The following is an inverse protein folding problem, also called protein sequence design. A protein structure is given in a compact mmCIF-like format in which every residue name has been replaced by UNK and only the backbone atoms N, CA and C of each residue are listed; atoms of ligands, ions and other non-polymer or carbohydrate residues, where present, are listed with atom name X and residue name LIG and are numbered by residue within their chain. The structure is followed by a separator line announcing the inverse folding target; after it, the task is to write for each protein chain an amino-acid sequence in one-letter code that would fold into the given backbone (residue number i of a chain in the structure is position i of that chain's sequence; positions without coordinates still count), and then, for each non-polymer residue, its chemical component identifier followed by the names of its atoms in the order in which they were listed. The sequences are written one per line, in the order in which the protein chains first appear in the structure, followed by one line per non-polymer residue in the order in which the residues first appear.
data_IF_044517922239
#
_entry.id   IF_044517922239
#
_cell.length_a   1.000
_cell.length_b   1.000
_cell.length_c   1.000
_cell.angle_alpha   90.00
_cell.angle_beta   90.00
_cell.angle_gamma   90.00
#
_symmetry.space_group_name_H-M   'P 1'
#
loop_
_entity.id
_entity.type
_entity.pdbx_description
1 polymer ?
#
# COMPACT_ATOMS: atom_id res chain seq x y z
N UNK A 1 -17.28 4.77 -7.69
CA UNK A 1 -18.63 3.94 -7.26
C UNK A 1 -18.70 3.55 -5.64
N UNK A 2 -19.62 4.27 -5.26
CA UNK A 2 -20.23 4.42 -4.00
C UNK A 2 -20.27 3.25 -3.05
N UNK A 3 -20.73 1.88 -3.25
CA UNK A 3 -20.99 0.50 -2.70
C UNK A 3 -20.35 -0.54 -3.21
N UNK A 4 -19.83 -0.76 -4.41
CA UNK A 4 -18.48 -1.40 -4.64
C UNK A 4 -18.07 -2.34 -3.49
N UNK A 5 -17.32 -1.98 -2.83
CA UNK A 5 -16.63 -1.65 -1.99
C UNK A 5 -17.26 -2.65 -0.92
N UNK A 6 -18.46 -2.22 -0.23
CA UNK A 6 -19.39 -2.74 0.70
C UNK A 6 -20.07 -3.74 0.00
N UNK A 7 -20.39 -4.23 -1.13
CA UNK A 7 -21.31 -5.32 -1.84
C UNK A 7 -20.20 -6.12 -1.93
N UNK A 8 -18.68 -6.03 -2.21
CA UNK A 8 -17.67 -7.33 -2.35
C UNK A 8 -16.95 -7.76 -1.23
N UNK A 9 -16.91 -6.82 -0.18
CA UNK A 9 -16.69 -6.91 1.03
C UNK A 9 -18.00 -7.96 2.18
N UNK A 10 -19.23 -8.22 1.52
CA UNK A 10 -20.63 -8.65 1.72
C UNK A 10 -20.52 -10.26 0.97
N UNK A 11 -20.23 -10.57 -0.45
CA UNK A 11 -20.09 -11.27 -1.32
C UNK A 11 -20.27 -11.78 -0.87
N UNK A 12 -19.86 -12.90 0.12
CA UNK A 12 -19.74 -14.11 1.01
C UNK A 12 -20.35 -14.39 2.14
N UNK A 13 -21.13 -13.24 2.63
CA UNK A 13 -21.85 -13.39 3.76
C UNK A 13 -23.49 -13.80 3.15
N UNK A 14 -24.30 -14.53 4.00
CA UNK A 14 -25.49 -14.93 4.09
C UNK A 14 -26.35 -14.35 3.42
N UNK A 15 -27.68 -14.98 2.64
CA UNK A 15 -27.98 -14.03 1.99
C UNK A 15 -29.08 -13.18 2.33
N UNK A 16 -29.55 -12.76 3.61
CA UNK A 16 -30.18 -12.44 4.71
C UNK A 16 -29.22 -10.72 4.74
N UNK A 17 -28.24 -10.98 4.71
CA UNK A 17 -27.15 -9.73 5.40
C UNK A 17 -26.99 -9.02 3.14
N UNK A 18 -27.11 -9.78 2.24
CA UNK A 18 -27.00 -9.36 1.20
C UNK A 18 -28.32 -8.78 0.48
N UNK A 19 -29.77 -8.99 0.76
CA UNK A 19 -30.51 -8.85 0.63
C UNK A 19 -31.10 -7.59 1.61
N UNK A 20 -30.61 -7.52 2.87
CA UNK A 20 -31.12 -6.15 3.46
C UNK A 20 -30.06 -5.07 3.20
N UNK A 21 -28.68 -5.02 2.88
CA UNK A 21 -27.92 -4.40 2.16
C UNK A 21 -28.71 -3.86 0.66
N UNK A 22 -29.06 -4.87 -0.01
CA UNK A 22 -29.75 -4.48 -1.33
C UNK A 22 -30.79 -3.69 -1.05
N UNK A 23 -31.72 -3.88 0.04
CA UNK A 23 -32.98 -3.05 -0.02
C UNK A 23 -32.35 -1.36 0.72
N UNK A 24 -31.19 -1.31 1.59
CA UNK A 24 -30.81 -0.22 1.85
C UNK A 24 -29.64 0.49 0.91
N UNK A 25 -29.63 0.06 0.13
CA UNK A 25 -29.22 0.61 -1.16
C UNK A 25 -30.46 1.13 -2.37
N UNK A 26 -31.38 0.48 -2.44
CA UNK A 26 -32.07 0.74 -2.95
C UNK A 26 -33.27 2.27 -2.35
N UNK A 27 -33.37 1.68 -0.66
CA UNK A 27 -33.98 3.06 -0.04
C UNK A 27 -32.86 4.67 -0.31
N UNK A 28 -31.63 4.22 -0.45
CA UNK A 28 -30.52 5.39 -0.44
C UNK A 28 -31.32 6.03 -1.90
N UNK A 29 -31.49 5.24 -2.76
CA UNK A 29 -31.61 5.87 -4.17
C UNK A 29 -30.03 5.60 -4.27
N UNK A 30 -28.78 4.87 -4.00
CA UNK A 30 -27.88 5.17 -3.98
C UNK A 30 -27.16 4.84 -5.59
N UNK A 31 -26.48 5.62 -5.96
CA UNK A 31 -25.59 4.64 -7.90
C UNK A 31 -24.54 4.34 -7.70
N UNK A 32 -24.21 3.16 -8.61
CA UNK A 32 -23.37 2.52 -8.59
C UNK A 32 -22.26 2.98 -9.03
N UNK A 33 -22.41 3.75 -9.88
CA UNK A 33 -21.85 5.03 -11.13
C UNK A 33 -21.63 6.24 -10.38
N UNK A 34 -21.09 7.14 -10.14
CA UNK A 34 -21.17 8.77 -9.57
C UNK A 34 -20.54 9.53 -10.38
N UNK A 35 -21.47 10.68 -10.46
CA UNK A 35 -20.20 12.13 -10.94
C UNK A 35 -19.51 12.72 -9.70
N UNK A 36 -18.09 12.92 -9.86
CA UNK A 36 -17.42 13.77 -8.50
C UNK A 36 -16.27 14.28 -9.21
N UNK A 37 -15.93 15.23 -8.47
CA UNK A 37 -14.65 16.00 -9.01
C UNK A 37 -13.30 15.36 -8.42
N UNK A 38 -12.15 15.65 -9.15
CA UNK A 38 -11.12 15.17 -8.72
C UNK A 38 -10.57 14.85 -7.48
N UNK A 39 -10.91 16.30 -6.92
CA UNK A 39 -10.59 16.68 -5.20
C UNK A 39 -11.54 15.30 -4.56
N UNK A 40 -12.76 15.18 -4.80
CA UNK A 40 -13.62 15.01 -3.77
C UNK A 40 -13.16 13.23 -3.98
N UNK A 41 -12.98 12.58 -5.57
CA UNK A 41 -12.13 11.47 -5.19
C UNK A 41 -10.56 11.04 -4.75
N UNK A 42 -10.49 11.86 -4.76
CA UNK A 42 -8.84 11.33 -3.93
C UNK A 42 -8.71 11.66 -2.81
N UNK A 43 -9.94 13.26 -1.84
CA UNK A 43 -9.72 13.75 -0.67
C UNK A 43 -10.78 13.44 0.09
N UNK A 44 -11.26 12.55 -0.35
CA UNK A 44 -12.92 11.49 0.02
C UNK A 44 -14.39 12.60 -0.31
N UNK A 45 -15.08 12.22 0.10
CA UNK A 45 -16.43 13.01 -0.19
C UNK A 45 -17.04 12.08 1.33
N UNK A 46 -18.10 12.69 1.66
CA UNK A 46 -19.45 12.27 2.84
C UNK A 46 -20.12 11.73 2.34
N UNK A 47 -20.54 10.54 1.97
CA UNK A 47 -21.73 10.44 2.44
C UNK A 47 -22.61 9.85 3.57
N UNK A 48 -24.20 9.59 3.02
CA UNK A 48 -25.03 9.00 3.89
C UNK A 48 -24.63 7.87 4.41
N UNK A 49 -24.39 7.42 3.53
CA UNK A 49 -23.97 5.33 3.49
C UNK A 49 -22.93 5.64 4.39
N UNK A 50 -21.82 5.95 4.72
CA UNK A 50 -20.66 6.40 5.51
C UNK A 50 -21.09 6.70 6.91
N UNK A 51 -21.74 7.48 6.81
CA UNK A 51 -22.57 8.14 8.15
C UNK A 51 -23.66 7.33 8.62
N UNK A 52 -24.04 6.60 7.98
CA UNK A 52 -25.17 5.16 8.82
C UNK A 52 -23.98 4.68 9.15
N UNK A 53 -23.65 3.57 8.33
CA UNK A 53 -22.09 2.76 8.66
C UNK A 53 -21.39 2.99 9.64
N UNK A 54 -21.28 4.01 9.82
CA UNK A 54 -20.61 4.64 11.23
C UNK A 54 -21.41 4.15 12.19
N UNK A 55 -22.51 4.94 12.18
CA UNK A 55 -23.60 4.62 13.15
C UNK A 55 -24.03 3.39 13.95
N UNK A 56 -24.02 2.58 12.75
CA UNK A 56 -25.07 0.82 13.04
C UNK A 56 -23.99 0.31 12.88
N UNK A 57 -22.84 0.43 12.34
CA UNK A 57 -21.74 -0.77 12.75
C UNK A 57 -20.15 -0.31 12.61
N UNK A 58 -20.16 0.22 13.76
CA UNK A 58 -18.73 1.43 14.27
C UNK A 58 -17.48 0.40 13.66
N UNK A 59 -17.58 -1.03 14.39
CA UNK A 59 -17.00 -2.09 14.25
C UNK A 59 -16.42 -2.34 12.45
N UNK A 60 -17.20 -2.13 11.59
CA UNK A 60 -16.73 -2.21 9.89
C UNK A 60 -16.44 -0.84 9.22
N UNK A 61 -17.41 0.23 9.41
CA UNK A 61 -17.33 1.60 9.41
C UNK A 61 -16.81 2.28 10.09
N UNK A 62 -15.72 2.49 10.29
CA UNK A 62 -14.92 3.76 11.05
C UNK A 62 -14.64 5.31 10.75
N UNK A 63 -14.66 5.08 9.30
CA UNK A 63 -14.27 6.03 8.55
C UNK A 63 -15.88 7.20 8.32
N UNK A 64 -15.43 8.19 7.98
CA UNK A 64 -16.58 9.27 7.86
C UNK A 64 -16.47 9.53 6.37
N UNK A 65 -15.45 9.43 5.99
CA UNK A 65 -15.20 9.99 4.12
C UNK A 65 -14.53 8.99 3.38
N UNK A 66 -14.52 8.45 2.27
CA UNK A 66 -14.06 7.71 1.08
C UNK A 66 -13.44 8.30 0.15
N UNK A 67 -12.28 8.26 0.33
CA UNK A 67 -11.20 8.95 -0.60
C UNK A 67 -9.60 7.95 -0.72
N UNK A 68 -9.43 7.88 -2.26
CA UNK A 68 -8.60 7.12 -2.12
C UNK A 68 -7.21 7.55 -1.65
N UNK A 69 -6.53 8.87 -1.45
CA UNK A 69 -5.51 9.57 -1.23
C UNK A 69 -5.41 9.29 0.80
N UNK A 70 -6.94 9.46 0.88
CA UNK A 70 -7.43 9.47 2.73
C UNK A 70 -6.47 8.10 3.03
N UNK A 71 -7.83 7.03 2.75
CA UNK A 71 -7.08 5.88 3.07
C UNK A 71 -5.60 5.17 2.81
N UNK A 72 -5.22 5.70 2.09
CA UNK A 72 -3.84 5.66 1.16
C UNK A 72 -2.75 5.24 2.76
N UNK A 73 -2.87 6.88 3.20
CA UNK A 73 -2.04 7.27 4.40
C UNK A 73 -2.49 7.44 5.72
N UNK A 74 -3.73 6.71 5.94
CA UNK A 74 -4.07 6.10 7.02
C UNK A 74 -3.43 5.57 7.35
N UNK A 75 -2.76 5.68 8.36
CA UNK A 75 -1.75 4.88 9.30
C UNK A 75 -1.39 5.37 10.74
N UNK A 76 -2.65 5.80 11.38
CA UNK A 76 -2.19 6.26 12.49
C UNK A 76 -2.31 5.29 13.98
N UNK A 77 -1.83 4.27 13.65
CA UNK A 77 -1.24 3.00 14.37
C UNK A 77 0.11 1.97 14.21
N UNK A 78 0.07 2.50 12.49
CA UNK A 78 1.62 2.05 12.14
C UNK A 78 3.43 2.32 12.62
N UNK A 79 3.87 1.47 13.00
CA UNK A 79 5.36 1.91 13.80
C UNK A 79 6.16 1.07 12.90
N UNK A 80 7.35 1.85 12.35
CA UNK A 80 8.60 1.15 11.32
C UNK A 80 9.90 0.94 12.47
N UNK A 81 10.79 0.34 12.08
CA UNK A 81 11.94 0.41 12.76
C UNK A 81 12.84 0.39 11.40
N UNK A 82 14.06 1.16 11.27
CA UNK A 82 15.04 1.69 10.46
C UNK A 82 16.22 1.03 11.14
N UNK A 83 17.02 0.79 10.44
CA UNK A 83 18.61 0.58 10.88
C UNK A 83 19.02 1.59 10.81
N UNK A 84 19.21 2.07 11.60
CA UNK A 84 20.45 3.38 11.61
C UNK A 84 21.73 3.20 10.77
N UNK A 85 22.23 2.69 10.66
CA UNK A 85 23.50 1.99 10.11
C UNK A 85 24.87 2.47 11.25
N UNK A 86 24.45 2.58 12.15
CA UNK A 86 25.84 2.64 13.08
C UNK A 86 26.91 1.34 13.20
N UNK A 87 26.50 0.12 13.47
CA UNK A 87 27.13 -0.74 13.01
C UNK A 87 27.19 -0.94 11.60
N UNK A 88 27.32 -0.74 10.72
CA UNK A 88 27.29 -1.17 9.47
C UNK A 88 26.59 -0.01 8.72
N UNK A 89 27.24 0.80 7.75
CA UNK A 89 26.55 1.71 7.33
C UNK A 89 25.66 1.45 5.91
N UNK A 90 25.89 0.32 5.55
CA UNK A 90 25.29 -0.39 4.49
C UNK A 90 23.66 -0.52 4.31
N UNK A 91 23.62 -0.69 5.66
CA UNK A 91 22.03 -0.87 6.50
C UNK A 91 21.43 0.05 6.26
N UNK A 92 22.22 1.87 6.56
CA UNK A 92 21.32 2.75 7.07
C UNK A 92 20.51 3.11 6.14
N UNK A 93 18.58 3.26 7.19
CA UNK A 93 17.68 3.56 6.00
C UNK A 93 17.09 2.48 5.57
N UNK A 94 16.97 1.09 5.74
CA UNK A 94 16.41 -0.04 5.50
C UNK A 94 15.31 -0.45 6.94
N UNK A 95 14.45 -1.38 6.24
CA UNK A 95 13.52 -1.33 7.05
C UNK A 95 14.32 -2.86 8.14
N UNK A 96 14.08 -2.62 9.29
CA UNK A 96 14.21 -3.68 10.39
C UNK A 96 12.68 -4.73 10.97
N UNK A 97 11.93 -3.66 10.75
CA UNK A 97 10.75 -4.25 11.23
C UNK A 97 9.28 -3.30 10.94
N UNK A 98 8.50 -4.12 10.70
CA UNK A 98 7.02 -3.06 10.61
C UNK A 98 6.14 -3.98 11.93
N UNK A 99 5.89 -3.11 12.49
CA UNK A 99 5.01 -3.74 13.60
C UNK A 99 5.94 -4.68 14.53
N UNK A 100 6.75 -4.44 14.79
CA UNK A 100 7.62 -5.50 15.57
C UNK A 100 7.84 -6.98 15.08
N UNK A 101 7.33 -6.89 13.27
CA UNK A 101 8.04 -8.12 12.65
C UNK A 101 8.86 -7.83 11.18
N UNK A 102 9.81 -8.49 11.33
CA UNK A 102 10.20 -9.34 9.75
C UNK A 102 9.89 -9.38 9.02
N UNK A 103 8.72 -10.05 9.30
CA UNK A 103 7.85 -10.96 8.03
C UNK A 103 6.05 -10.64 8.19
N UNK A 104 5.22 -9.63 6.70
CA UNK A 104 4.34 -9.59 6.95
C UNK A 104 3.49 -10.34 7.06
N UNK A 105 2.21 -10.47 8.30
CA UNK A 105 1.40 -11.26 8.12
C UNK A 105 0.42 -12.41 7.14
N UNK A 106 0.09 -11.05 6.08
CA UNK A 106 -0.45 -11.34 5.17
C UNK A 106 -0.36 -12.63 3.82
N UNK A 107 1.20 -12.90 3.94
CA UNK A 107 2.05 -14.03 3.18
C UNK A 107 2.39 -14.70 4.17
N UNK A 108 1.93 -15.82 3.22
CA UNK A 108 2.55 -17.67 4.01
C UNK A 108 4.29 -18.39 4.19
N UNK A 109 4.51 -17.27 3.32
CA UNK A 109 5.71 -18.13 2.75
C UNK A 109 7.10 -16.64 2.58
N UNK A 110 7.95 -17.42 3.72
CA UNK A 110 9.02 -16.21 3.83
C UNK A 110 9.64 -14.88 2.90
N UNK A 111 9.88 -15.49 1.66
CA UNK A 111 10.39 -14.93 1.07
C UNK A 111 9.27 -13.57 0.33
N UNK A 112 7.94 -13.86 0.45
CA UNK A 112 7.06 -13.25 -0.13
C UNK A 112 6.61 -12.28 1.20
N UNK A 113 6.55 -12.75 2.88
CA UNK A 113 6.42 -11.68 3.57
C UNK A 113 7.76 -10.78 4.44
N UNK A 114 8.96 -11.29 3.83
CA UNK A 114 9.88 -10.75 4.76
C UNK A 114 9.88 -9.63 3.90
N UNK A 115 10.30 -8.29 4.53
CA UNK A 115 10.81 -6.69 4.20
C UNK A 115 11.86 -6.89 5.07
N UNK A 116 12.71 -7.44 5.62
CA UNK A 116 14.17 -7.07 6.39
C UNK A 116 15.08 -6.74 5.36
N UNK A 117 16.04 -5.37 5.74
CA UNK A 117 16.54 -5.10 4.57
C UNK A 117 15.94 -4.20 3.46
N UNK A 118 14.44 -4.27 3.60
CA UNK A 118 14.16 -3.61 2.04
C UNK A 118 14.35 -2.33 2.15
N UNK A 119 14.79 -1.12 1.08
CA UNK A 119 14.24 0.18 1.11
C UNK A 119 12.44 0.73 1.12
N UNK A 120 12.48 1.65 1.56
CA UNK A 120 11.15 2.05 1.54
C UNK A 120 11.20 2.94 0.26
N UNK A 121 12.46 2.96 -0.71
CA UNK A 121 12.20 4.04 -1.79
C UNK A 121 12.57 5.42 -1.64
N UNK A 122 13.08 5.92 -0.32
CA UNK A 122 13.32 7.24 0.05
C UNK A 122 14.93 6.89 0.27
N UNK A 123 15.58 5.70 0.72
CA UNK A 123 17.16 5.43 0.50
C UNK A 123 17.16 3.67 0.15
N UNK A 124 18.24 3.20 -0.74
CA UNK A 124 18.57 2.09 -0.46
C UNK A 124 19.96 2.00 0.01
N UNK A 125 20.36 0.75 -0.03
CA UNK A 125 21.22 -0.03 0.72
C UNK A 125 22.43 1.27 0.25
N UNK A 126 24.04 1.65 1.14
CA UNK A 126 24.64 2.22 0.61
C UNK A 126 25.83 1.19 -0.11
N UNK A 127 26.68 1.71 -0.73
CA UNK A 127 28.22 0.58 -1.56
C UNK A 127 27.48 -0.40 -2.70
N UNK A 128 26.11 0.21 -3.29
CA UNK A 128 26.00 -0.99 -4.17
C UNK A 128 26.57 -0.92 -5.36
N UNK A 129 26.23 -2.62 -5.67
CA UNK A 129 27.57 -3.32 -7.00
C UNK A 129 26.36 -3.39 -7.98
N UNK A 130 27.65 -3.37 -9.49
CA UNK A 130 26.73 -3.40 -10.17
C UNK A 130 25.66 -4.43 -10.54
N UNK A 131 25.93 -5.97 -9.88
CA UNK A 131 24.82 -7.06 -9.85
C UNK A 131 24.34 -7.38 -8.69
N UNK A 132 24.09 -6.58 -7.72
CA UNK A 132 23.05 -6.11 -7.14
C UNK A 132 21.71 -6.23 -6.66
N UNK A 133 20.96 -6.85 -6.34
CA UNK A 133 19.48 -7.05 -6.39
C UNK A 133 19.31 -6.34 -5.74
N UNK A 134 18.41 -5.53 -5.36
CA UNK A 134 17.54 -4.21 -4.46
C UNK A 134 16.30 -4.51 -4.19
N UNK A 135 16.10 -4.65 -2.72
CA UNK A 135 14.55 -5.43 -1.76
C UNK A 135 13.96 -3.93 -1.64
N UNK A 136 12.63 -3.78 -2.21
CA UNK A 136 11.82 -2.51 -2.21
C UNK A 136 10.38 -2.88 -1.64
N UNK A 137 10.08 -1.99 -0.23
CA UNK A 137 8.70 -2.01 0.19
C UNK A 137 8.21 -0.81 0.50
N UNK A 138 6.93 -1.02 0.27
CA UNK A 138 5.57 0.44 0.66
C UNK A 138 5.02 0.05 1.07
N UNK A 139 4.36 0.51 2.32
CA UNK A 139 3.15 0.40 2.97
C UNK A 139 2.16 0.12 2.44
N UNK A 140 1.65 0.94 1.31
CA UNK A 140 0.63 0.73 -0.02
C UNK A 140 0.78 0.01 -0.71
N UNK A 141 2.14 -0.95 -0.99
CA UNK A 141 1.62 -2.32 -2.22
C UNK A 141 2.03 -3.35 -1.53
N UNK A 142 2.14 -3.55 0.29
CA UNK A 142 1.30 -4.38 0.66
C UNK A 142 2.28 -5.63 0.62
N UNK A 143 3.58 -5.84 0.27
CA UNK A 143 4.53 -6.66 -0.37
C UNK A 143 5.81 -6.26 -1.13
N UNK A 144 6.81 -6.68 -0.10
CA UNK A 144 8.43 -6.51 -0.88
C UNK A 144 8.43 -6.78 -2.34
N UNK A 145 9.43 -6.30 -3.38
CA UNK A 145 9.46 -6.47 -4.49
C UNK A 145 10.79 -6.23 -4.61
N UNK A 146 11.60 -7.07 -5.73
CA UNK A 146 12.95 -6.84 -5.80
C UNK A 146 13.16 -6.22 -7.01
N UNK A 147 14.09 -5.01 -7.16
CA UNK A 147 14.61 -4.21 -8.46
C UNK A 147 16.24 -4.51 -8.89
N UNK A 148 16.05 -5.31 -10.14
CA UNK A 148 16.98 -5.56 -10.69
C UNK A 148 17.57 -4.52 -12.00
N UNK A 149 19.56 -4.62 -12.37
CA UNK A 149 19.74 -2.97 -12.83
C UNK A 149 18.95 -3.84 -14.16
N UNK A 150 18.61 -2.10 -14.62
CA UNK A 150 18.02 -2.03 -16.02
C UNK A 150 19.03 -2.01 -17.11
N UNK A 151 20.51 -1.58 -17.38
CA UNK A 151 21.53 -1.33 -18.04
C UNK A 151 22.58 -1.35 -17.42
N UNK A 152 23.13 -1.67 -17.98
CA UNK A 152 24.89 -2.24 -18.69
C UNK A 152 26.09 -1.23 -17.99
N UNK A 153 25.11 0.12 -18.55
CA UNK A 153 25.74 1.66 -18.26
C UNK A 153 25.43 1.86 -16.96
N UNK A 154 26.58 3.37 -16.70
CA UNK A 154 26.70 4.27 -16.01
C UNK A 154 25.72 5.20 -15.96
N UNK A 155 24.80 5.68 -15.13
CA UNK A 155 24.04 6.91 -16.05
C UNK A 155 24.85 8.43 -14.92
N UNK A 156 25.03 9.26 -15.57
CA UNK A 156 25.42 10.13 -14.95
C UNK A 156 24.60 11.73 -15.09
N UNK A 157 23.73 11.93 -13.98
CA UNK A 157 23.03 12.95 -14.10
C UNK A 157 23.37 14.44 -12.79
N UNK A 158 23.82 15.61 -13.21
CA UNK A 158 24.16 16.43 -11.87
C UNK A 158 25.61 16.28 -11.88
N UNK A 159 26.40 15.66 -12.57
CA UNK A 159 27.59 15.34 -11.98
C UNK A 159 28.06 14.04 -11.24
N UNK A 160 26.45 13.40 -10.73
CA UNK A 160 26.37 12.01 -9.89
C UNK A 160 26.36 10.89 -10.77
N UNK A 161 27.13 9.92 -10.32
CA UNK A 161 27.25 8.59 -11.23
C UNK A 161 26.33 7.63 -10.08
N UNK A 162 25.29 6.72 -10.74
CA UNK A 162 24.43 6.01 -10.74
C UNK A 162 23.87 5.01 -11.46
N UNK A 163 23.50 3.83 -10.51
CA UNK A 163 22.78 2.85 -11.26
C UNK A 163 21.35 2.94 -12.05
N UNK A 164 20.54 2.71 -13.07
CA UNK A 164 19.35 2.59 -13.33
C UNK A 164 18.88 1.14 -13.03
N UNK A 165 17.89 1.36 -11.96
CA UNK A 165 16.88 0.19 -11.45
C UNK A 165 15.98 0.05 -12.23
N UNK A 166 15.34 -1.24 -12.15
CA UNK A 166 13.51 -1.39 -12.38
C UNK A 166 13.08 -2.53 -12.14
N UNK A 167 11.84 -2.22 -11.49
CA UNK A 167 11.49 -3.98 -11.31
C UNK A 167 11.69 -5.06 -11.96
N UNK A 168 11.91 -6.16 -11.23
CA UNK A 168 11.93 -7.58 -12.04
C UNK A 168 10.92 -8.03 -12.65
N UNK A 169 11.40 -8.33 -14.08
CA UNK A 169 10.04 -9.29 -15.22
C UNK A 169 9.96 -10.08 -14.18
N UNK A 170 8.17 -9.85 -14.44
CA UNK A 170 7.37 -10.93 -13.58
C UNK A 170 6.77 -10.38 -12.34
N UNK A 171 7.57 -9.49 -11.74
CA UNK A 171 7.38 -9.27 -10.29
C UNK A 171 6.02 -9.31 -10.12
N UNK A 172 5.14 -8.78 -10.90
CA UNK A 172 3.71 -8.50 -10.62
C UNK A 172 2.92 -9.78 -11.34
N UNK A 173 3.37 -10.76 -11.68
CA UNK A 173 2.60 -11.86 -11.69
C UNK A 173 2.13 -12.49 -11.00
N UNK A 174 0.91 -13.26 -11.31
CA UNK A 174 0.25 -14.29 -10.32
C UNK A 174 0.95 -15.49 -9.92
N UNK A 175 1.82 -15.75 -10.52
CA UNK A 175 2.49 -17.42 -10.30
C UNK A 175 2.40 -18.02 -11.18
N UNK A 176 1.98 -17.55 -12.52
CA UNK A 176 1.63 -18.06 -13.85
C UNK A 176 3.03 -18.51 -14.52
N UNK A 177 4.21 -17.41 -14.58
CA UNK A 177 5.03 -17.29 -15.14
C UNK A 177 6.41 -17.19 -14.44
N UNK A 178 6.31 -16.52 -12.89
CA UNK A 178 6.99 -16.65 -12.15
C UNK A 178 6.40 -17.69 -10.62
N UNK A 179 6.83 -18.82 -10.83
CA UNK A 179 6.62 -19.50 -9.87
C UNK A 179 6.43 -19.77 -8.18
N UNK A 180 7.44 -18.35 -8.25
CA UNK A 180 7.90 -17.48 -6.92
C UNK A 180 6.90 -17.04 -6.04
N UNK A 181 5.72 -16.43 -7.47
CA UNK A 181 4.71 -15.19 -6.77
C UNK A 181 3.74 -15.98 -6.53
N UNK A 182 3.52 -17.26 -6.45
CA UNK A 182 1.83 -18.05 -5.79
C UNK A 182 1.66 -17.77 -4.81
N UNK A 183 2.42 -17.70 -3.42
CA UNK A 183 2.23 -17.04 -2.70
C UNK A 183 1.26 -15.66 -2.35
N UNK A 184 1.57 -14.89 -3.40
CA UNK A 184 0.82 -13.98 -3.61
C UNK A 184 -0.95 -13.65 -3.67
N UNK A 185 -1.24 -15.67 -4.42
CA UNK A 185 -2.37 -15.46 -4.23
C UNK A 185 -3.26 -16.11 -3.66
N UNK A 186 -4.78 -15.88 -3.75
CA UNK A 186 -5.43 -16.64 -2.95
C UNK A 186 -5.57 -18.16 -2.93
N UNK A 187 -6.04 -18.56 -2.30
CA UNK A 187 -6.24 -20.51 -2.67
C UNK A 187 -7.71 -20.57 -3.26
N UNK A 188 -8.58 -20.00 -3.47
CA UNK A 188 -9.26 -20.40 -4.11
C UNK A 188 -9.89 -19.30 -5.39
N UNK A 189 -9.12 -19.07 -6.22
CA UNK A 189 -9.12 -18.08 -7.68
C UNK A 189 -8.02 -18.99 -8.44
N UNK A 190 -8.07 -20.21 -8.69
CA UNK A 190 -7.23 -20.79 -9.49
C UNK A 190 -7.45 -20.55 -10.91
N UNK A 191 -8.29 -19.79 -11.61
CA UNK A 191 -8.27 -19.74 -13.14
C UNK A 191 -8.84 -18.55 -13.44
N UNK A 192 -7.92 -18.13 -14.30
CA UNK A 192 -8.50 -17.34 -15.28
C UNK A 192 -8.60 -15.96 -15.73
N UNK A 193 -8.79 -15.40 -14.44
CA UNK A 193 -8.31 -13.67 -14.63
C UNK A 193 -7.89 -12.98 -14.26
N UNK A 194 -6.47 -12.83 -14.83
CA UNK A 194 -4.63 -12.29 -15.31
C UNK A 194 -4.91 -11.28 -14.21
N UNK A 195 -5.82 -10.42 -13.97
CA UNK A 195 -5.71 -8.41 -14.14
C UNK A 195 -6.18 -8.43 -12.56
N UNK A 196 -6.89 -9.05 -11.80
CA UNK A 196 -7.70 -8.71 -10.06
C UNK A 196 -6.79 -8.96 -9.38
N UNK A 197 -5.60 -10.03 -9.35
CA UNK A 197 -5.69 -11.07 -7.74
C UNK A 197 -4.33 -9.50 -7.13
N UNK A 198 -3.85 -8.89 -7.55
CA UNK A 198 -2.91 -7.68 -6.78
C UNK A 198 -3.48 -6.96 -6.22
N UNK A 199 -4.53 -6.49 -6.26
CA UNK A 199 -5.45 -5.15 -5.73
C UNK A 199 -5.89 -6.27 -4.66
N UNK A 200 -6.27 -7.21 -4.36
CA UNK A 200 -7.49 -7.38 -3.20
C UNK A 200 -6.41 -7.63 -2.05
N UNK A 201 -5.33 -8.45 -2.17
CA UNK A 201 -4.62 -8.87 -0.50
C UNK A 201 -4.14 -7.71 0.02
N UNK A 202 -3.46 -6.46 -1.18
CA UNK A 202 -3.05 -5.25 -0.82
C UNK A 202 -4.32 -4.53 0.38
N UNK A 203 -5.45 -4.90 -0.15
CA UNK A 203 -6.89 -4.11 1.06
C UNK A 203 -6.53 -5.02 2.05
N UNK A 204 -6.41 -6.26 2.43
CA UNK A 204 -5.96 -6.73 3.48
C UNK A 204 -4.78 -6.39 4.98
N UNK A 205 -3.85 -6.58 3.90
CA UNK A 205 -2.38 -5.58 4.41
C UNK A 205 -3.07 -3.88 5.04
N UNK A 206 -4.04 -3.18 4.13
CA UNK A 206 -4.23 -1.53 4.41
C UNK A 206 -4.95 -2.20 5.50
N UNK A 207 -5.83 -2.96 5.55
CA UNK A 207 -7.14 -3.57 6.72
C UNK A 207 -6.41 -3.81 8.06
N UNK A 208 -5.68 -5.03 7.90
CA UNK A 208 -4.91 -5.05 8.98
C UNK A 208 -4.02 -3.80 9.58
N UNK A 209 -3.63 -3.10 9.03
CA UNK A 209 -3.16 -1.75 9.54
C UNK A 209 -4.11 -1.20 10.68
N UNK A 210 -5.41 -1.14 10.04
CA UNK A 210 -6.56 -0.68 11.04
C UNK A 210 -7.11 -1.88 11.61
N UNK A 211 -7.30 -3.07 12.10
CA UNK A 211 -7.82 -4.04 12.69
C UNK A 211 -6.99 -4.28 14.07
N UNK A 212 -6.10 -3.82 14.43
CA UNK A 212 -5.36 -4.19 15.71
C UNK A 212 -6.01 -3.75 16.96
N UNK A 213 -6.38 -2.67 16.73
CA UNK A 213 -7.21 -1.21 17.10
C UNK A 213 -8.02 -1.58 18.25
N UNK A 214 -8.37 -2.76 18.32
CA UNK A 214 -9.38 -3.17 19.90
C UNK A 214 -9.11 -3.42 21.03
N UNK A 215 -7.29 -3.63 21.36
CA UNK A 215 -7.32 -4.16 22.67
C UNK A 215 -5.98 -3.56 23.57
N UNK A 216 -5.84 -2.18 22.75
CA UNK A 216 -5.08 -0.79 23.67
C UNK A 216 -5.57 0.42 24.11
N UNK A 217 -5.53 0.79 24.80
CA UNK A 217 -6.55 1.96 25.46
C UNK A 217 -5.77 3.55 24.87
N UNK A 218 -6.20 4.35 24.33
CA UNK A 218 -5.91 6.00 24.65
C UNK A 218 -5.21 6.68 25.58
N UNK A 219 -4.17 7.42 24.81
CA UNK A 219 -3.99 8.72 24.94
C UNK A 219 -3.94 9.60 24.13
N UNK A 220 -4.41 11.19 24.11
CA UNK A 220 -4.05 12.26 23.50
C UNK A 220 -2.57 12.39 23.33
N UNK A 221 -2.11 13.56 22.33
CA UNK A 221 -2.37 15.09 22.50
C UNK A 221 -2.01 15.93 21.12
N UNK A 222 -2.67 16.84 20.91
CA UNK A 222 -2.46 17.93 19.89
C UNK A 222 -1.04 18.97 19.47
N UNK A 223 -0.61 18.96 18.54
CA UNK A 223 -0.13 20.51 17.73
C UNK A 223 0.64 20.21 16.54
N UNK A 224 -0.16 20.82 15.55
CA UNK A 224 -0.17 22.39 15.07
C UNK A 224 0.60 22.49 14.03
N UNK A 225 0.26 22.58 12.55
CA UNK A 225 0.41 23.65 11.78
C UNK A 225 2.35 23.70 10.77
N UNK A 226 2.67 23.41 9.78
CA UNK A 226 2.79 24.53 8.82
C UNK A 226 2.52 24.49 7.51
N UNK A 227 1.91 25.38 6.32
CA UNK A 227 1.59 25.40 5.05
C UNK A 227 2.63 24.89 4.53
N UNK A 228 2.24 24.54 3.15
CA UNK A 228 2.58 24.86 1.89
C UNK A 228 2.45 24.05 0.63
N UNK A 229 1.35 24.30 0.13
CA UNK A 229 1.17 24.56 -1.60
C UNK A 229 1.52 23.53 -2.81
N UNK A 230 0.38 22.79 -2.67
CA UNK A 230 0.10 22.12 -4.05
C UNK A 230 0.65 22.63 -5.18
N UNK A 231 1.38 21.56 -6.19
CA UNK A 231 1.27 21.43 -7.57
C UNK A 231 1.67 20.49 -8.37
N UNK A 232 0.80 19.97 -9.21
CA UNK A 232 0.90 18.92 -10.42
C UNK A 232 1.29 17.40 -9.94
N UNK A 233 -0.01 16.59 -9.47
CA UNK A 233 0.27 15.06 -9.74
C UNK A 233 0.56 14.24 -10.91
N UNK A 234 0.91 14.85 -12.31
CA UNK A 234 0.71 13.95 -13.24
C UNK A 234 2.35 14.04 -14.01
N UNK A 235 3.43 14.88 -12.65
CA UNK A 235 4.72 14.35 -13.26
C UNK A 235 5.63 13.72 -12.12
N UNK A 236 5.18 13.00 -11.16
CA UNK A 236 5.11 12.04 -9.79
C UNK A 236 5.63 10.51 -10.01
N UNK A 237 5.74 10.26 -11.49
CA UNK A 237 6.35 8.93 -11.58
C UNK A 237 7.83 9.08 -12.68
N UNK A 238 8.29 10.21 -13.25
CA UNK A 238 9.51 10.94 -13.82
C UNK A 238 10.20 11.30 -12.25
N UNK A 239 9.56 12.34 -11.79
CA UNK A 239 10.57 12.78 -10.33
C UNK A 239 10.23 11.85 -9.64
N UNK A 240 10.02 10.58 -9.40
CA UNK A 240 10.25 9.30 -8.45
C UNK A 240 11.86 8.94 -9.06
N UNK A 241 11.77 9.18 -9.86
CA UNK A 241 13.29 8.46 -10.53
C UNK A 241 14.23 9.47 -11.00
N UNK A 242 13.93 10.83 -10.62
CA UNK A 242 14.57 11.93 -9.64
C UNK A 242 15.33 12.14 -8.50
N UNK A 243 14.07 12.31 -7.78
CA UNK A 243 14.56 12.28 -6.27
C UNK A 243 15.40 11.11 -5.83
N UNK A 244 15.89 10.05 -6.39
CA UNK A 244 16.93 8.96 -6.62
C UNK A 244 18.35 9.49 -6.45
N UNK A 245 18.67 10.43 -7.03
CA UNK A 245 19.85 11.17 -7.26
C UNK A 245 20.63 11.85 -6.36
N UNK A 246 19.60 12.14 -5.07
CA UNK A 246 20.04 13.30 -4.25
C UNK A 246 20.78 12.60 -2.82
N UNK A 247 20.32 11.28 -2.55
CA UNK A 247 20.71 10.61 -1.27
C UNK A 247 21.87 10.21 -1.03
N UNK A 248 22.95 9.92 -2.25
CA UNK A 248 24.08 9.48 -2.52
C UNK A 248 25.36 10.15 -1.64
N UNK A 249 25.30 10.22 -0.08
CA UNK A 249 26.02 10.95 0.82
C UNK A 249 26.20 10.34 1.59
#
# INVERSE_FOLDING_TARGET
MRYHAISHLTADRNIIVRLSLNSLFSTLKSEPIVRMTAKEFMFGYNTKLTSLGNTFLPNWIYFDKVGLIDRMYDFDSDYETFYTGRNDPSLSGLYATYRGNTDLPNWPEKHCSNIETASDGSKFRSFIKPNDTLKFFRKSMCRPIHLVRADTDIVTKCGLEGYRYRFEDNAFDNGRYNMKNKCFCRKDYWTTHIHTDLYLKGHNCLRNSLYNNNNEKRQQLKSSLCHSSLRTVTNSIEYFITILEIMAK
#
